data_IF_078694513492
#
_entry.id   IF_078694513492
#
_cell.length_a   1.000
_cell.length_b   1.000
_cell.length_c   1.000
_cell.angle_alpha   90.00
_cell.angle_beta   90.00
_cell.angle_gamma   90.00
#
_symmetry.space_group_name_H-M   'P 1'
#
loop_
_entity.id
_entity.type
_entity.pdbx_description
1 polymer ?
#
# COMPACT_ATOMS: atom_id res chain seq x y z
N UNK A 1 -28.58 29.42 43.71
CA UNK A 1 -28.42 29.60 42.15
C UNK A 1 -27.28 29.83 41.57
N UNK A 2 -26.04 29.80 42.28
CA UNK A 2 -24.52 29.52 41.52
C UNK A 2 -24.73 28.05 41.43
N UNK A 3 -24.49 27.44 42.01
CA UNK A 3 -24.73 25.99 42.32
C UNK A 3 -25.50 25.57 40.77
N UNK A 4 -26.59 25.73 40.60
CA UNK A 4 -27.43 25.10 39.54
C UNK A 4 -26.79 25.40 38.17
N UNK A 5 -26.44 27.08 37.93
CA UNK A 5 -26.55 27.96 37.11
C UNK A 5 -24.44 26.88 36.66
N UNK A 6 -23.90 26.72 37.43
CA UNK A 6 -22.49 25.78 37.06
C UNK A 6 -23.13 24.36 36.33
N UNK A 7 -23.85 23.85 37.33
CA UNK A 7 -23.90 22.26 36.71
C UNK A 7 -24.47 22.69 35.50
N UNK A 8 -25.18 23.05 35.30
CA UNK A 8 -26.18 23.40 33.87
C UNK A 8 -24.86 23.73 32.64
N UNK A 9 -24.53 24.35 33.16
CA UNK A 9 -22.63 25.11 32.46
C UNK A 9 -22.32 23.75 31.83
N UNK A 10 -21.71 22.94 33.07
CA UNK A 10 -21.00 21.83 32.93
C UNK A 10 -21.74 21.00 32.13
N UNK A 11 -23.08 20.67 32.34
CA UNK A 11 -23.28 19.76 31.22
C UNK A 11 -23.73 20.06 30.15
N UNK A 12 -24.07 21.45 29.50
CA UNK A 12 -23.71 21.94 28.27
C UNK A 12 -22.64 21.81 27.60
N UNK A 13 -21.89 22.13 28.37
CA UNK A 13 -19.90 22.10 28.01
C UNK A 13 -20.08 20.27 27.56
N UNK A 14 -20.25 19.28 28.51
CA UNK A 14 -20.26 17.96 28.69
C UNK A 14 -21.15 17.96 27.23
N UNK A 15 -22.38 18.31 26.85
CA UNK A 15 -23.11 17.93 25.70
C UNK A 15 -22.47 18.11 24.13
N UNK A 16 -22.02 19.68 24.19
CA UNK A 16 -20.88 20.33 22.94
C UNK A 16 -20.06 19.45 23.29
N UNK A 17 -19.01 18.97 24.09
CA UNK A 17 -18.08 18.45 23.28
C UNK A 17 -18.18 17.27 23.13
N UNK A 18 -19.30 16.10 23.56
CA UNK A 18 -19.76 14.76 22.96
C UNK A 18 -20.37 14.78 21.96
N UNK A 19 -21.38 15.98 21.24
CA UNK A 19 -21.77 16.11 19.91
C UNK A 19 -20.52 16.28 18.65
N UNK A 20 -19.85 17.15 19.65
CA UNK A 20 -18.43 17.84 18.67
C UNK A 20 -17.43 16.99 18.77
N UNK A 21 -17.25 15.44 19.38
CA UNK A 21 -16.37 14.81 19.88
C UNK A 21 -16.27 13.85 18.55
N UNK A 22 -14.75 13.32 18.40
CA UNK A 22 -14.85 12.41 17.30
C UNK A 22 -15.61 10.90 17.84
N UNK A 23 -16.12 10.76 19.21
CA UNK A 23 -16.96 9.95 20.07
C UNK A 23 -18.15 9.54 19.33
N UNK A 24 -19.02 11.07 18.95
CA UNK A 24 -20.32 11.12 18.13
C UNK A 24 -20.52 10.53 17.19
N UNK A 25 -19.56 10.29 16.07
CA UNK A 25 -19.61 10.07 14.87
C UNK A 25 -18.74 8.93 14.42
N UNK A 26 -18.81 7.46 15.92
CA UNK A 26 -18.09 6.63 15.71
C UNK A 26 -18.85 6.11 16.37
N UNK A 27 -19.01 4.88 15.11
CA UNK A 27 -19.39 3.21 15.47
C UNK A 27 -18.29 1.92 15.29
N UNK A 28 -18.67 1.72 16.33
CA UNK A 28 -17.19 0.07 16.39
C UNK A 28 -18.35 -1.11 17.07
N UNK A 29 -18.15 -2.06 16.09
CA UNK A 29 -18.95 -3.50 16.30
C UNK A 29 -18.30 -4.15 16.15
N UNK A 30 -17.55 -4.84 17.54
CA UNK A 30 -15.97 -5.67 17.56
C UNK A 30 -17.02 -7.14 17.46
N UNK A 31 -16.26 -7.86 17.11
CA UNK A 31 -16.54 -9.43 16.91
C UNK A 31 -16.49 -10.23 18.11
N UNK A 32 -18.02 -10.90 18.57
CA UNK A 32 -18.03 -11.53 19.58
C UNK A 32 -16.72 -12.65 20.33
N UNK A 33 -16.36 -12.69 19.63
CA UNK A 33 -14.78 -13.79 19.77
C UNK A 33 -13.66 -13.44 18.81
N UNK A 34 -12.56 -13.98 18.87
CA UNK A 34 -11.58 -13.22 18.04
C UNK A 34 -11.35 -14.87 17.21
N UNK A 35 -11.53 -14.17 16.01
CA UNK A 35 -10.82 -15.13 14.65
C UNK A 35 -9.90 -15.72 14.52
N UNK A 36 -10.01 -17.33 14.61
CA UNK A 36 -8.50 -18.15 14.09
C UNK A 36 -8.71 -17.75 12.66
N UNK A 37 -6.84 -17.55 13.16
CA UNK A 37 -6.61 -17.74 11.42
C UNK A 37 -6.19 -19.08 10.89
N UNK A 38 -7.00 -18.96 9.20
CA UNK A 38 -7.55 -20.21 8.23
C UNK A 38 -6.00 -20.67 8.12
N UNK A 39 -5.97 -22.37 8.43
CA UNK A 39 -5.12 -22.89 7.85
C UNK A 39 -4.18 -22.86 6.42
N UNK A 40 -2.95 -22.58 6.38
CA UNK A 40 -2.72 -22.17 4.63
C UNK A 40 -3.31 -23.50 4.21
N UNK A 41 -3.17 -23.56 2.17
CA UNK A 41 -4.00 -24.87 1.57
C UNK A 41 -2.68 -25.13 1.18
N UNK A 42 -2.27 -26.44 1.90
CA UNK A 42 -1.83 -27.55 1.17
C UNK A 42 -1.99 -27.93 0.13
N UNK A 43 -3.08 -28.09 -0.69
CA UNK A 43 -3.05 -27.94 -2.01
C UNK A 43 -4.01 -27.12 -2.91
N UNK A 44 -3.93 -27.09 -4.35
CA UNK A 44 -4.79 -26.65 -5.25
C UNK A 44 -5.88 -26.47 -5.66
N UNK A 45 -6.94 -25.73 -5.89
CA UNK A 45 -8.33 -26.43 -6.05
C UNK A 45 -8.19 -26.41 -7.49
N UNK A 46 -9.24 -27.41 -8.29
CA UNK A 46 -9.36 -27.59 -9.34
C UNK A 46 -10.65 -26.29 -10.00
N UNK A 47 -11.03 -26.33 -9.70
CA UNK A 47 -11.55 -25.14 -10.27
C UNK A 47 -11.97 -24.24 -8.78
N UNK A 48 -12.74 -23.04 -9.37
CA UNK A 48 -12.97 -21.90 -8.04
C UNK A 48 -14.26 -20.79 -8.63
N UNK A 49 -14.87 -20.83 -7.69
CA UNK A 49 -16.19 -19.83 -8.13
C UNK A 49 -16.69 -19.04 -7.09
N UNK A 50 -17.19 -17.96 -7.58
CA UNK A 50 -17.38 -16.61 -6.60
C UNK A 50 -18.65 -17.70 -5.26
N UNK A 51 -18.06 -16.90 -4.31
CA UNK A 51 -18.42 -17.52 -3.11
C UNK A 51 -19.50 -16.01 -2.60
N UNK A 52 -19.03 -15.01 -2.59
CA UNK A 52 -19.56 -13.56 -1.71
C UNK A 52 -18.67 -12.69 -2.58
N UNK A 53 -19.30 -11.39 -2.85
CA UNK A 53 -18.53 -9.90 -2.81
C UNK A 53 -18.84 -8.86 -2.28
N UNK A 54 -17.94 -7.70 -2.02
CA UNK A 54 -18.32 -6.80 -1.52
C UNK A 54 -17.52 -5.56 -1.63
N UNK A 55 -18.10 -4.15 -1.69
CA UNK A 55 -17.52 -3.45 -1.90
C UNK A 55 -16.15 -2.84 -1.21
N UNK A 56 -14.76 -2.23 -1.87
CA UNK A 56 -13.79 -2.11 -1.11
C UNK A 56 -13.27 -1.06 -2.24
N UNK A 57 -13.56 0.60 -1.82
CA UNK A 57 -12.95 1.17 -3.09
C UNK A 57 -11.55 1.88 -2.14
N UNK A 58 -11.35 1.62 -0.59
CA UNK A 58 -10.11 2.07 -0.10
C UNK A 58 -9.04 1.41 0.19
N UNK A 59 -9.64 -0.21 -0.40
CA UNK A 59 -8.02 -0.59 -1.00
C UNK A 59 -6.95 -1.07 -2.11
N UNK A 60 -5.92 -0.79 -1.46
CA UNK A 60 -4.80 -0.76 -3.38
C UNK A 60 -4.64 -2.75 -3.60
N UNK A 61 -4.84 -3.38 -2.46
CA UNK A 61 -4.82 -4.82 -3.22
C UNK A 61 -6.07 -5.62 -1.79
N UNK A 62 -6.26 -7.06 -2.33
CA UNK A 62 -7.53 -7.63 -1.33
C UNK A 62 -6.54 -7.69 0.25
N UNK A 63 -7.06 -6.83 0.90
CA UNK A 63 -6.38 -7.02 2.21
C UNK A 63 -6.90 -8.11 2.88
N UNK A 64 -6.22 -8.69 3.86
CA UNK A 64 -6.61 -9.60 4.79
C UNK A 64 -5.16 -9.87 6.13
N UNK A 65 -6.16 -9.52 7.54
CA UNK A 65 -5.57 -9.46 9.04
C UNK A 65 -6.25 -10.07 9.69
N UNK A 66 -5.26 -10.56 10.34
CA UNK A 66 -5.99 -11.58 11.84
C UNK A 66 -6.98 -12.21 11.29
N UNK A 67 -6.93 -13.29 10.17
CA UNK A 67 -7.64 -14.39 9.91
C UNK A 67 -8.96 -13.96 9.36
N UNK A 68 -8.97 -12.74 9.05
CA UNK A 68 -10.78 -12.33 7.95
C UNK A 68 -10.00 -11.14 6.89
N UNK A 69 -11.42 -11.52 5.73
CA UNK A 69 -10.93 -10.57 4.93
C UNK A 69 -11.68 -9.28 5.74
N UNK A 70 -10.76 -7.97 4.89
CA UNK A 70 -10.68 -6.43 5.36
C UNK A 70 -11.66 -5.46 3.72
N UNK A 71 -12.64 -4.95 3.93
CA UNK A 71 -13.03 -4.26 2.94
C UNK A 71 -13.24 -2.87 3.22
N UNK A 72 -13.15 -2.01 2.89
CA UNK A 72 -13.21 -0.46 3.36
C UNK A 72 -13.84 0.32 1.74
N UNK A 73 -15.14 1.06 2.21
CA UNK A 73 -15.84 1.74 1.57
C UNK A 73 -16.81 2.73 2.39
N UNK A 74 -16.64 3.85 1.83
CA UNK A 74 -16.88 4.92 1.90
C UNK A 74 -16.53 5.72 3.68
N UNK A 75 -17.16 5.29 4.34
CA UNK A 75 -16.57 5.57 5.93
C UNK A 75 -16.52 4.49 6.84
N UNK A 76 -16.32 3.70 6.14
CA UNK A 76 -16.83 2.48 7.19
C UNK A 76 -15.62 1.39 6.77
N UNK A 77 -14.71 0.44 7.23
CA UNK A 77 -14.24 -0.59 7.81
C UNK A 77 -14.86 -1.60 8.35
N UNK A 78 -14.87 -3.01 7.27
CA UNK A 78 -15.23 -4.27 8.27
C UNK A 78 -14.62 -5.23 8.04
N UNK A 79 -14.62 -6.26 8.62
CA UNK A 79 -14.06 -7.32 8.85
C UNK A 79 -14.87 -8.48 8.60
N UNK A 80 -14.78 -9.30 7.28
CA UNK A 80 -15.21 -10.41 6.98
C UNK A 80 -15.05 -11.64 7.13
N UNK A 81 -16.02 -12.58 7.40
CA UNK A 81 -15.30 -14.15 6.97
C UNK A 81 -15.52 -14.39 6.01
N UNK A 82 -13.77 -14.95 5.52
CA UNK A 82 -13.51 -14.74 4.21
C UNK A 82 -14.03 -16.34 3.51
N UNK A 83 -15.24 -17.03 3.79
CA UNK A 83 -15.50 -17.97 3.04
C UNK A 83 -17.02 -17.61 2.57
N UNK A 84 -17.74 -16.95 3.96
CA UNK A 84 -19.33 -16.36 3.99
C UNK A 84 -19.52 -15.35 3.33
N UNK A 85 -18.75 -14.08 3.40
CA UNK A 85 -18.39 -12.62 3.57
C UNK A 85 -19.53 -12.37 4.50
N UNK A 86 -19.49 -13.02 5.84
CA UNK A 86 -20.47 -12.45 7.32
C UNK A 86 -19.81 -11.56 7.46
N UNK A 87 -20.11 -10.08 7.89
CA UNK A 87 -20.02 -9.28 8.57
C UNK A 87 -19.10 -9.99 10.08
N UNK A 88 -18.28 -9.84 10.29
CA UNK A 88 -17.57 -10.15 11.95
C UNK A 88 -17.34 -9.27 12.47
N UNK A 89 -16.88 -8.05 12.40
CA UNK A 89 -16.92 -7.01 12.87
C UNK A 89 -17.06 -5.61 11.67
N UNK A 90 -17.57 -4.62 12.72
CA UNK A 90 -17.29 -2.98 11.55
C UNK A 90 -16.70 -1.75 12.35
N UNK A 91 -15.94 -1.20 11.73
CA UNK A 91 -15.58 0.23 12.77
C UNK A 91 -16.01 1.29 11.56
N UNK A 92 -16.91 2.44 11.77
CA UNK A 92 -16.89 3.31 11.09
C UNK A 92 -16.75 4.95 12.13
N UNK A 93 -16.17 5.90 11.37
CA UNK A 93 -16.16 7.32 11.11
C UNK A 93 -17.27 7.93 10.35
N UNK A 94 -17.73 9.22 11.20
CA UNK A 94 -18.01 10.21 9.98
C UNK A 94 -17.17 11.21 9.57
N UNK A 95 -16.05 10.48 8.87
CA UNK A 95 -15.09 11.22 8.07
C UNK A 95 -14.93 10.11 6.70
N UNK A 96 -14.58 10.57 5.45
CA UNK A 96 -14.31 10.20 4.13
C UNK A 96 -13.26 9.30 4.73
N UNK A 97 -13.00 7.78 4.06
CA UNK A 97 -11.95 6.68 4.58
C UNK A 97 -10.63 7.07 3.54
N UNK A 98 -9.52 7.59 3.45
CA UNK A 98 -8.68 8.05 2.62
C UNK A 98 -7.84 6.32 2.21
N UNK A 99 -8.19 5.15 2.53
CA UNK A 99 -7.15 4.05 2.14
C UNK A 99 -7.11 3.26 3.70
N UNK A 100 -6.94 2.12 3.36
CA UNK A 100 -6.42 0.93 4.38
C UNK A 100 -4.94 0.31 4.09
N UNK A 101 -4.15 -0.20 5.28
CA UNK A 101 -3.35 -1.55 4.77
C UNK A 101 -3.42 -2.00 5.90
N UNK A 102 -2.48 -3.28 5.84
CA UNK A 102 -2.68 -3.99 7.12
C UNK A 102 -1.12 -4.87 7.13
N UNK A 103 -0.98 -4.71 8.56
CA UNK A 103 0.57 -4.86 9.33
C UNK A 103 0.25 -6.05 10.58
N UNK A 104 1.17 -6.76 10.45
CA UNK A 104 1.03 -7.32 11.92
C UNK A 104 -0.13 -8.01 12.36
N UNK A 105 -0.93 -8.07 11.98
CA UNK A 105 -2.19 -8.66 12.46
C UNK A 105 -2.99 -7.17 12.57
N UNK A 106 -2.98 -6.37 12.12
CA UNK A 106 -3.57 -5.18 12.53
C UNK A 106 -4.10 -4.21 11.03
N UNK A 107 -5.01 -3.58 11.09
CA UNK A 107 -6.18 -2.86 10.28
C UNK A 107 -5.69 -1.13 10.57
N UNK A 108 -5.00 -0.32 9.23
CA UNK A 108 -5.00 0.76 9.49
C UNK A 108 -5.91 1.50 8.52
N UNK A 109 -6.78 1.59 9.52
CA UNK A 109 -7.65 2.80 8.48
C UNK A 109 -7.50 4.35 8.27
N UNK A 110 -7.24 5.27 7.50
CA UNK A 110 -6.67 6.61 7.50
C UNK A 110 -7.79 7.45 6.61
N UNK A 111 -8.14 8.10 7.65
CA UNK A 111 -9.54 9.12 7.16
C UNK A 111 -9.10 10.64 7.31
N UNK A 112 -10.18 11.16 6.35
CA UNK A 112 -9.86 12.71 5.98
C UNK A 112 -10.29 13.51 6.67
N UNK A 113 -9.81 14.19 7.59
CA UNK A 113 -10.35 15.86 7.97
C UNK A 113 -9.98 17.04 7.59
N UNK A 114 -9.87 18.25 8.36
CA UNK A 114 -9.86 19.49 7.26
C UNK A 114 -8.78 19.25 7.22
N UNK A 115 -7.57 18.37 7.91
CA UNK A 115 -5.75 18.53 8.05
C UNK A 115 -5.29 17.58 6.82
N UNK A 116 -6.42 17.33 6.34
CA UNK A 116 -6.13 15.99 4.61
C UNK A 116 -6.18 14.43 5.80
N UNK A 117 -5.90 13.86 4.91
CA UNK A 117 -5.63 11.81 5.36
C UNK A 117 -4.62 12.05 6.40
N UNK A 118 -5.52 12.65 7.44
CA UNK A 118 -4.76 12.90 8.92
C UNK A 118 -4.88 12.13 9.95
N UNK A 119 -6.15 11.45 9.94
CA UNK A 119 -6.81 10.31 11.06
C UNK A 119 -6.41 9.05 11.03
N UNK A 120 -5.12 8.90 11.67
CA UNK A 120 -4.69 6.98 11.52
C UNK A 120 -5.68 6.11 12.34
N UNK A 121 -6.15 5.03 12.43
CA UNK A 121 -6.66 4.31 13.51
C UNK A 121 -6.12 3.36 13.32
N UNK A 122 -5.84 2.24 13.94
CA UNK A 122 -5.10 0.95 14.32
C UNK A 122 -6.18 0.11 14.89
N UNK A 123 -6.97 -1.15 14.10
CA UNK A 123 -7.95 -2.16 14.64
C UNK A 123 -7.07 -3.37 14.48
N UNK A 124 -7.26 -4.22 15.84
CA UNK A 124 -6.92 -5.62 15.71
C UNK A 124 -7.94 -6.35 14.30
N UNK A 125 -7.17 -6.89 13.66
CA UNK A 125 -7.81 -7.66 12.16
C UNK A 125 -8.91 -8.85 13.00
N UNK A 126 -8.45 -9.79 13.71
CA UNK A 126 -9.20 -10.94 14.29
C UNK A 126 -10.76 -10.52 15.00
N UNK A 127 -10.88 -8.87 15.43
CA UNK A 127 -11.41 -8.64 16.06
C UNK A 127 -12.57 -7.31 15.65
N UNK A 128 -11.80 -6.24 15.47
CA UNK A 128 -12.18 -5.05 15.02
C UNK A 128 -11.68 -3.50 15.94
N UNK A 129 -11.36 -4.33 17.16
CA UNK A 129 -11.17 -3.96 18.32
C UNK A 129 -10.04 -2.43 17.87
N UNK A 130 -10.44 -1.15 18.09
CA UNK A 130 -9.49 0.10 18.42
C UNK A 130 -8.36 -0.40 19.06
N UNK A 131 -7.08 -0.43 18.49
CA UNK A 131 -5.59 -0.36 19.64
C UNK A 131 -4.97 0.69 19.98
N UNK A 132 -5.40 1.50 18.46
CA UNK A 132 -4.39 2.82 18.83
C UNK A 132 -5.10 3.96 17.49
N UNK A 133 -4.68 5.51 18.18
CA UNK A 133 -5.10 6.19 16.36
C UNK A 133 -3.77 7.34 16.99
N UNK A 134 -3.68 7.82 15.89
CA UNK A 134 -2.78 9.05 15.45
C UNK A 134 -3.75 9.96 14.66
N UNK A 135 -3.54 11.39 14.90
CA UNK A 135 -3.61 12.59 14.55
C UNK A 135 -2.60 13.11 13.73
N UNK A 136 -2.46 13.61 12.32
CA UNK A 136 -1.32 14.34 11.97
C UNK A 136 -1.99 15.50 10.89
N UNK A 137 -0.98 15.91 10.41
CA UNK A 137 -1.27 16.63 8.96
C UNK A 137 -1.07 16.03 7.97
N UNK A 138 -1.51 15.82 6.62
CA UNK A 138 -1.11 15.21 5.79
C UNK A 138 -2.03 15.83 4.31
N UNK A 139 -1.64 15.20 2.91
CA UNK A 139 -2.09 15.47 2.08
C UNK A 139 -3.68 15.77 1.90
N UNK A 140 -4.39 15.65 1.02
CA UNK A 140 -5.56 15.53 0.72
C UNK A 140 -5.66 13.75 0.25
N UNK A 141 -4.88 13.63 -0.53
CA UNK A 141 -4.78 12.31 -0.68
C UNK A 141 -3.47 11.47 -0.61
N UNK A 142 -3.83 10.07 -0.25
CA UNK A 142 -2.08 9.89 0.27
C UNK A 142 -2.38 8.24 -0.07
N UNK A 143 -1.55 7.59 -0.84
CA UNK A 143 -1.17 6.47 -1.03
C UNK A 143 -0.52 5.25 0.32
N UNK A 144 -1.33 4.48 0.86
CA UNK A 144 0.10 4.13 1.79
C UNK A 144 0.36 2.29 1.72
N UNK A 145 1.34 1.91 1.71
CA UNK A 145 1.97 0.66 1.51
C UNK A 145 2.64 0.22 3.19
N UNK A 146 3.10 -0.84 3.36
CA UNK A 146 3.49 -1.79 4.32
C UNK A 146 4.76 -2.18 4.02
N UNK A 147 5.96 -2.17 4.74
CA UNK A 147 7.09 -3.13 4.41
C UNK A 147 7.25 -4.10 5.33
N UNK A 148 6.38 -4.56 6.08
CA UNK A 148 6.75 -5.34 7.24
C UNK A 148 6.99 -5.18 8.37
N UNK A 149 7.75 -3.75 8.67
CA UNK A 149 8.37 -3.35 9.82
C UNK A 149 7.61 -1.85 9.95
N UNK A 150 7.50 -0.84 8.63
CA UNK A 150 7.36 0.33 8.87
C UNK A 150 5.53 0.27 7.67
N UNK A 151 4.77 1.56 8.31
CA UNK A 151 3.68 1.68 7.28
C UNK A 151 4.32 3.26 7.19
N UNK A 152 4.07 3.59 5.75
CA UNK A 152 4.58 4.46 4.86
C UNK A 152 2.71 5.02 3.98
N UNK A 153 3.12 6.21 4.61
CA UNK A 153 2.12 7.20 4.02
C UNK A 153 2.59 8.58 3.39
N UNK A 154 2.23 8.35 2.23
CA UNK A 154 2.97 9.62 1.10
C UNK A 154 1.47 10.31 0.35
N UNK A 155 1.74 11.54 0.44
CA UNK A 155 1.21 12.33 -0.32
C UNK A 155 2.08 12.92 -1.25
N UNK A 156 1.31 13.95 -1.87
CA UNK A 156 2.12 14.77 -3.42
C UNK A 156 3.50 15.74 -2.77
N UNK A 157 2.83 16.18 -1.30
CA UNK A 157 4.24 17.19 -0.59
C UNK A 157 4.54 16.80 0.56
N UNK A 158 4.11 15.75 1.68
CA UNK A 158 4.21 15.38 2.60
C UNK A 158 4.23 13.32 2.51
N UNK A 159 4.86 13.48 3.64
CA UNK A 159 5.24 11.85 3.82
C UNK A 159 5.67 11.54 5.30
N UNK A 160 4.76 10.56 5.78
CA UNK A 160 5.34 10.19 7.35
C UNK A 160 5.38 8.37 6.95
N UNK A 161 6.34 8.26 7.91
CA UNK A 161 6.34 6.67 8.02
C UNK A 161 6.15 6.44 9.46
N UNK A 162 5.30 5.01 9.69
CA UNK A 162 5.14 4.97 11.58
C UNK A 162 5.67 3.50 11.65
N UNK A 163 5.77 3.21 12.92
CA UNK A 163 6.11 1.85 13.41
C UNK A 163 4.61 1.55 13.79
N UNK A 164 4.59 -0.13 13.86
CA UNK A 164 3.53 -1.07 14.38
C UNK A 164 2.63 -0.15 15.53
N UNK A 165 3.14 0.52 16.23
CA UNK A 165 2.08 1.08 16.82
C UNK A 165 1.72 2.72 16.83
N UNK A 166 1.88 3.07 15.98
CA UNK A 166 1.53 3.76 15.08
C UNK A 166 2.17 5.48 15.29
N UNK A 167 3.34 4.88 16.34
CA UNK A 167 3.84 6.45 16.49
C UNK A 167 4.93 6.71 15.09
N UNK A 168 5.30 8.05 14.66
CA UNK A 168 5.88 8.27 13.72
C UNK A 168 7.56 8.12 13.58
N UNK A 169 8.11 7.88 12.54
CA UNK A 169 9.49 7.52 12.65
C UNK A 169 10.46 8.34 11.88
N UNK A 170 9.40 9.14 10.88
CA UNK A 170 10.23 10.37 9.94
C UNK A 170 8.75 11.20 8.93
N UNK A 171 9.00 12.41 9.42
CA UNK A 171 8.21 13.22 8.57
C UNK A 171 9.43 13.50 7.86
N UNK A 172 8.87 13.85 6.25
CA UNK A 172 9.64 14.82 5.16
C UNK A 172 8.39 15.09 3.99
N UNK A 173 9.51 16.25 3.63
CA UNK A 173 8.71 17.20 2.52
C UNK A 173 7.95 18.78 3.60
N UNK A 174 6.72 18.65 2.94
CA UNK A 174 6.02 19.92 3.29
C UNK A 174 5.59 19.60 5.08
N UNK A 175 6.27 20.99 6.21
CA UNK A 175 5.40 20.54 7.31
C UNK A 175 4.94 21.83 7.75
N UNK A 176 3.51 21.84 8.01
CA UNK A 176 2.37 22.85 8.14
C UNK A 176 3.87 24.37 9.33
N UNK A 177 3.28 22.89 10.22
CA UNK A 177 4.10 23.67 12.02
C UNK A 177 5.06 23.19 12.44
N UNK A 178 6.44 22.96 11.82
CA UNK A 178 7.62 21.99 12.17
C UNK A 178 8.18 22.56 13.44
N UNK A 179 8.32 21.45 14.51
CA UNK A 179 8.63 21.75 15.53
C UNK A 179 9.94 22.08 15.59
N UNK A 180 11.10 21.20 14.89
CA UNK A 180 12.75 21.86 14.52
C UNK A 180 12.59 22.74 13.16
N UNK A 181 12.63 24.09 12.67
CA UNK A 181 12.54 24.97 11.56
C UNK A 181 13.68 24.61 11.15
N UNK A 182 13.68 24.70 9.90
CA UNK A 182 14.57 24.32 8.60
C UNK A 182 15.43 22.94 8.80
N UNK A 183 14.53 22.08 9.01
CA UNK A 183 15.28 21.08 9.34
C UNK A 183 14.58 19.83 7.65
N UNK A 184 13.63 20.32 6.85
CA UNK A 184 13.08 19.68 6.24
C UNK A 184 13.72 19.95 4.69
N UNK A 185 14.62 18.78 4.29
CA UNK A 185 15.85 19.59 2.84
C UNK A 185 14.73 19.92 1.90
N UNK A 186 13.92 19.78 1.44
CA UNK A 186 13.06 19.80 0.58
C UNK A 186 11.77 19.58 -0.03
N UNK A 187 11.39 20.75 1.06
CA UNK A 187 10.35 21.64 1.77
C UNK A 187 9.42 22.10 0.18
N UNK A 188 9.79 22.60 -1.14
CA UNK A 188 9.61 22.90 -2.07
C UNK A 188 9.48 21.82 -3.34
N UNK A 189 9.35 20.78 -3.02
CA UNK A 189 10.00 19.58 -4.32
C UNK A 189 8.02 18.69 -3.75
N UNK A 190 7.94 18.45 -4.78
CA UNK A 190 6.47 17.28 -5.34
C UNK A 190 7.42 15.55 -5.04
N UNK A 191 6.70 15.12 -4.36
CA UNK A 191 7.31 13.73 -4.02
C UNK A 191 6.27 12.75 -5.10
N UNK A 192 6.50 12.29 -6.03
CA UNK A 192 5.79 11.16 -7.29
C UNK A 192 6.02 10.04 -6.58
N UNK A 193 7.03 9.29 -6.19
CA UNK A 193 6.24 8.11 -5.54
C UNK A 193 7.75 7.34 -4.21
N UNK A 194 7.47 6.42 -3.67
CA UNK A 194 8.21 6.14 -2.64
C UNK A 194 8.26 4.71 -2.67
N UNK A 195 8.93 3.69 -1.62
CA UNK A 195 8.78 2.73 -1.28
C UNK A 195 9.98 2.74 -0.36
N UNK A 196 9.81 1.51 0.68
CA UNK A 196 10.39 1.13 2.07
C UNK A 196 10.94 -0.15 2.18
N UNK A 197 11.86 -0.40 2.97
CA UNK A 197 12.44 -1.59 3.59
C UNK A 197 12.81 -1.25 4.83
N UNK A 198 12.98 -2.46 5.62
CA UNK A 198 13.15 -1.75 7.60
C UNK A 198 14.61 -1.04 7.67
N UNK A 199 15.54 -1.04 6.75
CA UNK A 199 16.54 -0.01 6.64
C UNK A 199 16.83 1.18 5.83
N UNK A 200 15.70 1.06 4.81
CA UNK A 200 15.85 2.07 3.45
C UNK A 200 14.56 2.77 3.68
N UNK A 201 14.23 3.83 2.97
CA UNK A 201 13.07 4.83 2.83
C UNK A 201 13.51 5.71 1.09
N UNK A 202 13.13 5.41 -0.07
CA UNK A 202 13.56 5.76 -1.47
C UNK A 202 12.09 6.87 -1.34
N UNK A 203 12.27 8.02 -1.93
CA UNK A 203 11.78 8.87 -2.41
C UNK A 203 12.24 9.37 -3.73
N UNK A 204 11.33 9.35 -4.60
CA UNK A 204 11.36 9.89 -6.19
C UNK A 204 10.74 11.26 -5.97
N UNK A 205 11.28 12.65 -6.35
CA UNK A 205 11.05 13.70 -6.33
C UNK A 205 11.59 14.72 -7.25
N UNK A 206 10.46 15.53 -7.35
CA UNK A 206 10.60 16.58 -8.54
C UNK A 206 11.02 18.16 -7.54
N UNK A 207 11.84 18.72 -8.28
CA UNK A 207 12.56 20.02 -7.17
C UNK A 207 12.35 20.82 -8.18
N UNK A 208 11.72 22.02 -7.83
CA UNK A 208 11.76 23.13 -8.85
C UNK A 208 13.23 23.67 -9.38
N UNK A 209 14.22 23.78 -8.86
CA UNK A 209 15.95 24.04 -8.86
C UNK A 209 16.34 22.93 -9.62
N UNK A 210 15.91 21.53 -9.93
CA UNK A 210 16.69 20.42 -10.44
C UNK A 210 16.24 20.23 -11.83
N UNK A 211 17.40 19.91 -12.91
CA UNK A 211 16.58 19.79 -14.21
C UNK A 211 16.02 18.57 -14.57
N UNK A 212 15.96 17.29 -13.33
CA UNK A 212 15.60 16.36 -13.50
C UNK A 212 14.81 15.55 -12.10
N UNK A 213 14.61 15.17 -11.96
CA UNK A 213 13.52 13.91 -10.99
C UNK A 213 15.05 13.60 -9.88
N UNK A 214 14.51 14.21 -8.42
CA UNK A 214 15.55 13.45 -7.51
C UNK A 214 15.65 12.06 -7.07
N UNK A 215 16.33 11.37 -7.01
CA UNK A 215 16.51 10.35 -5.71
C UNK A 215 17.09 10.49 -4.73
N UNK A 216 16.35 10.76 -3.24
CA UNK A 216 16.43 10.64 -2.22
C UNK A 216 16.24 9.47 -1.24
N UNK A 217 17.28 8.79 -0.40
CA UNK A 217 17.36 7.40 -0.25
C UNK A 217 17.60 7.63 1.62
N UNK A 218 16.80 7.77 2.58
CA UNK A 218 16.68 8.13 3.75
C UNK A 218 16.65 7.07 5.02
N UNK A 219 17.02 7.14 5.81
CA UNK A 219 16.73 6.72 6.95
C UNK A 219 15.29 6.41 7.49
N UNK A 220 14.78 5.00 7.89
CA UNK A 220 13.33 5.20 7.99
C UNK A 220 13.01 5.33 9.67
N UNK A 221 13.63 5.30 10.38
CA UNK A 221 14.09 5.79 11.75
C UNK A 221 15.30 6.67 12.30
N UNK A 222 15.00 7.84 11.81
CA UNK A 222 16.43 8.67 12.39
C UNK A 222 16.19 9.00 13.54
N UNK A 223 17.05 9.32 14.45
CA UNK A 223 17.38 9.73 15.55
C UNK A 223 16.01 10.62 16.10
N UNK A 224 15.91 11.51 15.32
CA UNK A 224 14.53 12.89 15.85
C UNK A 224 13.67 12.92 14.60
N UNK A 225 12.54 12.34 14.48
CA UNK A 225 11.68 11.71 13.44
C UNK A 225 11.63 13.13 12.95
N UNK A 226 11.74 14.56 13.45
CA UNK A 226 11.45 15.84 12.50
C UNK A 226 12.46 16.06 11.53
N UNK A 227 13.85 15.28 11.56
CA UNK A 227 15.15 15.74 10.97
C UNK A 227 15.45 14.49 10.17
N UNK A 228 14.88 14.46 8.90
CA UNK A 228 15.83 13.82 8.01
C UNK A 228 16.81 13.10 8.28
N UNK A 229 17.22 12.10 8.18
CA UNK A 229 19.00 11.68 7.57
C UNK A 229 18.65 10.93 6.70
N UNK A 230 19.57 11.70 5.32
CA UNK A 230 20.08 11.29 4.20
C UNK A 230 20.97 10.26 4.15
N UNK A 231 20.90 9.20 3.59
CA UNK A 231 21.92 8.38 3.31
C UNK A 231 22.58 8.54 1.70
N UNK A 232 21.81 9.35 0.79
CA UNK A 232 22.48 10.43 0.07
C UNK A 232 21.15 11.14 -0.78
N UNK A 233 21.17 11.97 -1.87
CA UNK A 233 20.80 12.88 -2.57
C UNK A 233 20.90 12.73 -3.87
N UNK A 234 20.44 12.45 -4.84
CA UNK A 234 21.16 12.61 -5.94
C UNK A 234 20.23 12.75 -7.04
N UNK A 235 20.28 14.08 -8.26
CA UNK A 235 19.74 14.54 -9.37
C UNK A 235 19.98 13.49 -10.61
N UNK A 236 18.97 12.62 -10.50
CA UNK A 236 19.32 11.48 -11.69
C UNK A 236 19.73 12.56 -12.97
N UNK A 237 20.12 11.66 -13.63
CA UNK A 237 20.53 12.06 -14.96
C UNK A 237 20.01 10.93 -16.04
N UNK A 238 20.25 11.23 -17.28
CA UNK A 238 20.25 10.42 -18.40
C UNK A 238 18.53 10.37 -19.17
N UNK A 239 18.38 9.83 -20.27
CA UNK A 239 17.29 9.99 -21.00
C UNK A 239 15.43 8.98 -20.15
N UNK A 240 14.77 10.02 -19.99
CA UNK A 240 13.80 9.96 -19.25
C UNK A 240 13.73 9.94 -17.62
N UNK A 241 15.05 10.07 -17.08
CA UNK A 241 14.99 11.01 -15.61
C UNK A 241 14.18 12.27 -15.42
N UNK A 242 13.73 12.72 -16.37
CA UNK A 242 12.88 13.90 -16.26
C UNK A 242 11.10 13.90 -16.35
N UNK A 243 11.16 12.36 -16.67
CA UNK A 243 9.63 11.87 -16.78
C UNK A 243 8.79 11.47 -15.86
N UNK A 244 7.36 12.22 -15.65
CA UNK A 244 6.26 12.40 -14.46
C UNK A 244 5.84 10.89 -14.33
N UNK A 245 6.61 10.00 -15.51
CA UNK A 245 6.27 8.23 -15.06
C UNK A 245 7.30 7.95 -14.71
N UNK A 246 8.68 8.58 -13.82
CA UNK A 246 10.04 7.71 -13.72
C UNK A 246 8.46 7.64 -12.18
N UNK A 247 9.18 6.34 -11.42
CA UNK A 247 8.83 5.88 -10.47
C UNK A 247 9.72 4.26 -9.27
N UNK A 248 9.55 4.61 -8.32
CA UNK A 248 10.11 3.87 -7.28
C UNK A 248 9.29 2.08 -7.52
N UNK A 249 10.00 1.34 -7.81
CA UNK A 249 9.35 -0.28 -7.94
C UNK A 249 9.17 -0.64 -6.81
N UNK A 250 10.54 -0.52 -6.39
CA UNK A 250 10.92 -1.72 -5.03
C UNK A 250 12.09 -1.42 -4.07
N UNK A 251 12.08 -1.37 -3.09
CA UNK A 251 13.62 -0.96 -2.16
C UNK A 251 13.83 -2.30 -1.23
N UNK A 252 14.52 -2.32 -1.48
CA UNK A 252 15.32 -3.39 -0.18
C UNK A 252 16.58 -2.74 0.95
N UNK A 253 16.65 -3.53 1.58
CA UNK A 253 17.97 -3.13 2.68
C UNK A 253 19.05 -2.46 2.06
N UNK A 254 19.64 -2.84 0.74
CA UNK A 254 20.43 -2.35 0.41
C UNK A 254 20.25 -1.94 -1.08
N UNK A 255 19.39 -1.46 -1.97
CA UNK A 255 19.24 -1.27 -3.35
C UNK A 255 17.70 -0.66 -3.14
N UNK A 256 17.57 -0.28 -4.10
CA UNK A 256 16.27 0.64 -4.77
C UNK A 256 16.37 0.50 -6.42
N UNK A 257 15.28 0.30 -6.76
CA UNK A 257 15.10 0.19 -8.26
C UNK A 257 13.93 1.20 -8.65
N UNK A 258 14.46 1.88 -9.67
CA UNK A 258 13.25 3.20 -10.47
C UNK A 258 13.52 2.32 -12.08
N UNK A 259 11.48 2.59 -12.61
CA UNK A 259 11.36 2.14 -13.94
C UNK A 259 11.33 3.80 -14.33
N UNK A 260 11.98 3.94 -15.43
CA UNK A 260 11.76 5.24 -16.25
C UNK A 260 11.41 4.65 -17.53
N UNK A 261 10.35 5.76 -18.03
CA UNK A 261 9.79 5.31 -19.49
C UNK A 261 10.83 5.18 -20.82
N UNK A 262 10.14 4.72 -21.72
CA UNK A 262 10.86 5.48 -22.62
C UNK A 262 11.27 6.83 -23.25
N UNK A 263 12.22 7.17 -23.97
CA UNK A 263 12.64 8.45 -23.97
C UNK A 263 12.41 8.38 -25.35
N UNK A 264 12.17 9.66 -26.13
CA UNK A 264 11.83 10.12 -27.11
C UNK A 264 12.99 11.00 -27.73
N UNK A 265 13.66 10.87 -28.58
CA UNK A 265 15.02 11.32 -29.22
C UNK A 265 15.39 10.64 -29.88
N UNK A 266 16.92 11.03 -30.53
CA UNK A 266 17.50 10.90 -31.70
C UNK A 266 18.09 9.48 -31.40
N UNK A 267 18.05 8.88 -30.23
CA UNK A 267 18.58 7.44 -30.07
C UNK A 267 17.34 7.37 -29.06
N UNK A 268 16.13 6.58 -29.51
CA UNK A 268 15.12 5.53 -29.06
C UNK A 268 15.20 5.01 -27.89
N UNK A 269 15.56 5.28 -26.64
CA UNK A 269 15.62 4.52 -25.88
C UNK A 269 14.58 3.74 -25.22
N UNK A 270 14.22 2.20 -25.34
CA UNK A 270 13.48 1.82 -24.68
C UNK A 270 13.27 1.90 -23.16
N UNK A 271 12.01 1.52 -22.44
CA UNK A 271 11.86 1.62 -21.07
C UNK A 271 12.61 1.03 -20.51
N UNK A 272 13.08 1.29 -19.35
CA UNK A 272 14.24 0.58 -18.48
C UNK A 272 13.75 0.60 -16.47
N UNK A 273 14.49 -0.82 -16.10
CA UNK A 273 14.69 -0.65 -14.88
C UNK A 273 15.80 -0.06 -14.47
N UNK A 274 16.46 0.65 -13.33
CA UNK A 274 17.74 0.98 -13.04
C UNK A 274 17.64 0.83 -11.50
N UNK A 275 18.75 0.46 -11.38
CA UNK A 275 18.74 -0.11 -9.67
C UNK A 275 20.48 0.49 -9.08
N UNK A 276 19.84 0.84 -8.27
CA UNK A 276 21.13 1.74 -7.18
C UNK A 276 20.98 1.08 -6.01
N UNK A 277 22.12 1.64 -5.34
CA UNK A 277 22.51 0.96 -4.02
C UNK A 277 22.00 2.39 -2.63
N UNK A 278 22.12 1.08 -1.44
CA UNK A 278 21.32 2.30 -0.65
C UNK A 278 22.01 3.56 -0.44
N UNK A 279 22.54 3.82 -1.15
CA UNK A 279 22.76 5.47 -0.84
C UNK A 279 22.43 5.82 -2.17
N UNK A 280 21.95 5.46 -3.32
CA UNK A 280 21.46 6.20 -4.53
C UNK A 280 22.46 6.15 -5.37
N UNK A 281 23.44 5.67 -5.57
CA UNK A 281 24.52 5.79 -6.51
C UNK A 281 24.36 4.36 -7.41
N UNK A 282 24.31 4.22 -8.63
CA UNK A 282 23.90 3.66 -10.20
C UNK A 282 24.57 2.18 -9.73
N UNK A 283 24.07 1.43 -10.18
CA UNK A 283 24.84 0.07 -10.39
C UNK A 283 24.56 -0.44 -11.74
N UNK A 284 23.46 -0.56 -11.98
CA UNK A 284 22.88 -1.60 -12.98
C UNK A 284 21.69 -0.96 -13.92
N UNK A 285 21.53 -1.12 -15.61
CA UNK A 285 20.26 -0.79 -16.08
C UNK A 285 20.11 -1.79 -16.96
N UNK A 286 18.95 -2.38 -16.27
CA UNK A 286 18.20 -3.76 -17.33
C UNK A 286 16.98 -2.84 -18.19
N UNK A 287 17.11 -3.16 -19.53
CA UNK A 287 16.13 -2.65 -20.58
C UNK A 287 14.98 -3.36 -20.72
N UNK A 288 13.72 -3.01 -20.67
CA UNK A 288 12.17 -3.74 -20.57
C UNK A 288 11.92 -3.73 -22.27
N UNK A 289 11.17 -4.85 -22.80
CA UNK A 289 10.68 -5.11 -24.01
C UNK A 289 9.57 -4.27 -24.22
N UNK A 290 8.69 -3.57 -23.86
CA UNK A 290 7.53 -3.04 -23.47
C UNK A 290 7.22 -1.98 -21.92
N UNK A 291 6.69 -0.80 -22.23
CA UNK A 291 6.42 0.35 -21.21
C UNK A 291 5.85 -0.83 -19.93
N UNK A 292 6.04 -0.16 -19.02
CA UNK A 292 5.26 -0.27 -17.58
C UNK A 292 3.73 0.68 -17.69
N UNK A 293 2.71 0.10 -17.63
CA UNK A 293 1.29 0.63 -17.31
C UNK A 293 1.40 1.57 -15.87
N UNK A 294 0.72 3.13 -16.00
CA UNK A 294 0.12 3.70 -15.34
C UNK A 294 -0.21 2.85 -13.87
N UNK A 295 -1.06 1.63 -14.47
CA UNK A 295 -1.66 0.65 -13.30
C UNK A 295 -1.00 -0.13 -12.64
N UNK A 296 0.67 -0.65 -13.01
CA UNK A 296 1.64 -1.20 -12.83
C UNK A 296 1.49 -1.34 -11.23
N UNK A 297 1.94 -2.64 -10.72
CA UNK A 297 1.76 -2.55 -9.42
C UNK A 297 3.25 -3.78 -8.95
N UNK A 298 3.90 -3.21 -7.68
CA UNK A 298 4.57 -4.33 -7.10
C UNK A 298 4.31 -5.28 -5.75
N UNK A 299 4.35 -6.19 -5.65
CA UNK A 299 4.15 -7.40 -4.60
C UNK A 299 5.21 -8.28 -4.52
N UNK A 300 5.95 -8.61 -2.90
CA UNK A 300 6.73 -8.76 -2.43
C UNK A 300 6.01 -10.52 -2.19
N UNK A 301 6.63 -11.46 -2.95
CA UNK A 301 6.70 -12.72 -2.39
C UNK A 301 7.01 -13.71 -2.38
N UNK A 302 7.74 -13.65 -0.91
CA UNK A 302 9.21 -14.53 -0.60
C UNK A 302 10.44 -13.93 -0.39
N UNK A 303 11.49 -14.25 -1.59
CA UNK A 303 12.47 -13.41 -1.41
C UNK A 303 12.49 -12.63 -2.86
N UNK A 304 11.25 -12.61 -3.41
CA UNK A 304 11.09 -12.04 -4.72
C UNK A 304 10.35 -10.60 -4.93
N UNK A 305 10.65 -9.96 -5.42
CA UNK A 305 9.24 -8.58 -6.42
C UNK A 305 9.14 -8.62 -7.38
N UNK A 306 7.25 -8.98 -7.20
CA UNK A 306 6.89 -9.44 -8.74
C UNK A 306 6.24 -8.38 -9.36
N UNK A 307 6.42 -7.59 -10.18
CA UNK A 307 6.20 -6.19 -10.73
C UNK A 307 4.99 -6.64 -11.99
N UNK A 308 3.66 -6.41 -11.64
CA UNK A 308 2.97 -6.09 -12.84
C UNK A 308 2.88 -4.87 -13.85
N UNK A 309 3.27 -5.25 -15.16
CA UNK A 309 3.26 -4.18 -16.26
C UNK A 309 2.43 -3.78 -16.91
N UNK A 310 1.00 -4.34 -16.56
CA UNK A 310 -0.64 -3.86 -16.91
C UNK A 310 -0.39 -5.25 -17.96
N UNK A 311 0.17 -6.04 -18.41
CA UNK A 311 -0.04 -7.09 -19.38
C UNK A 311 0.67 -8.55 -18.86
N UNK A 312 1.52 -8.67 -18.24
CA UNK A 312 2.51 -9.21 -18.12
C UNK A 312 3.05 -9.40 -16.59
N UNK A 313 3.69 -10.10 -16.03
CA UNK A 313 4.44 -10.32 -14.43
C UNK A 313 5.87 -10.61 -14.95
N UNK A 314 6.32 -9.46 -14.22
CA UNK A 314 8.23 -9.65 -14.35
C UNK A 314 8.23 -10.04 -12.56
N UNK A 315 9.42 -11.27 -12.78
CA UNK A 315 10.44 -11.47 -11.44
C UNK A 315 11.18 -11.04 -10.99
N UNK A 316 11.93 -10.12 -10.06
CA UNK A 316 13.17 -9.85 -9.70
C UNK A 316 13.52 -10.14 -8.51
N UNK A 317 14.73 -10.63 -8.55
CA UNK A 317 15.68 -11.17 -7.49
C UNK A 317 15.45 -10.00 -6.16
N UNK A 318 15.05 -10.09 -5.17
CA UNK A 318 15.01 -10.07 -3.88
C UNK A 318 16.02 -9.00 -3.39
N UNK A 319 17.39 -9.16 -3.51
CA UNK A 319 18.52 -8.63 -3.26
C UNK A 319 19.30 -7.48 -4.42
N UNK A 320 19.59 -8.77 -5.62
CA UNK A 320 19.72 -7.77 -6.62
C UNK A 320 18.70 -6.84 -7.50
N UNK A 321 17.68 -6.96 -8.04
CA UNK A 321 16.92 -6.73 -8.17
C UNK A 321 17.01 -7.16 -10.21
N UNK A 322 17.79 -8.36 -10.62
CA UNK A 322 17.94 -8.44 -11.57
C UNK A 322 16.59 -8.99 -12.12
N UNK A 323 15.99 -9.38 -12.97
CA UNK A 323 15.10 -10.30 -13.97
C UNK A 323 15.29 -11.09 -13.88
N UNK A 324 14.33 -12.08 -13.26
CA UNK A 324 14.47 -13.65 -13.22
C UNK A 324 13.65 -14.18 -14.42
N UNK A 325 12.39 -13.94 -14.55
CA UNK A 325 11.54 -14.47 -15.52
C UNK A 325 10.36 -13.41 -16.07
N UNK A 326 9.87 -13.49 -16.92
CA UNK A 326 8.68 -13.11 -17.09
C UNK A 326 7.54 -13.79 -17.92
N UNK A 327 6.03 -13.55 -17.28
CA UNK A 327 4.77 -14.22 -17.36
C UNK A 327 3.97 -13.67 -18.64
N UNK A 328 3.77 -13.80 -19.53
CA UNK A 328 2.74 -12.76 -19.98
C UNK A 328 0.89 -13.03 -19.39
N UNK A 329 0.29 -12.36 -20.26
CA UNK A 329 -1.14 -12.55 -20.31
C UNK A 329 -1.33 -12.27 -18.94
N UNK A 330 -1.03 -11.44 -17.85
CA UNK A 330 -1.43 -10.99 -16.70
C UNK A 330 -2.56 -9.95 -16.97
N UNK A 331 -3.82 -10.19 -15.92
CA UNK A 331 -4.33 -8.87 -15.28
C UNK A 331 -4.75 -8.35 -14.14
N UNK A 332 -3.29 -9.10 -13.40
CA UNK A 332 -3.26 -8.23 -12.13
C UNK A 332 -1.92 -8.75 -11.81
N UNK A 333 -1.40 -8.80 -9.89
CA UNK A 333 -0.57 -9.11 -9.69
C UNK A 333 -0.96 -10.21 -8.94
N UNK A 334 0.06 -11.50 -9.06
CA UNK A 334 -0.58 -12.54 -8.40
C UNK A 334 -0.06 -13.06 -6.25
N UNK A 335 -0.75 -14.08 -6.25
CA UNK A 335 -0.39 -14.78 -5.23
C UNK A 335 -0.01 -15.84 -5.03
N UNK A 336 0.40 -16.06 -3.82
CA UNK A 336 0.76 -17.41 -3.53
C UNK A 336 -0.20 -18.51 -2.55
N UNK A 337 -0.05 -19.38 -3.43
CA UNK A 337 -1.12 -20.72 -2.73
C UNK A 337 -0.56 -22.18 -3.09
N UNK A 338 -0.35 -23.02 -1.91
CA UNK A 338 0.05 -23.97 -1.98
C UNK A 338 1.20 -24.24 -2.63
N UNK A 339 2.58 -23.27 -2.12
CA UNK A 339 3.75 -23.17 -2.57
C UNK A 339 3.79 -22.85 -4.52
N UNK A 340 2.99 -22.79 -5.10
CA UNK A 340 2.25 -22.01 -6.25
C UNK A 340 2.28 -20.87 -6.52
N UNK A 341 2.49 -20.01 -7.32
CA UNK A 341 1.91 -19.05 -7.94
C UNK A 341 0.65 -18.49 -8.77
N UNK A 342 -0.63 -18.02 -8.06
CA UNK A 342 -1.59 -17.77 -8.66
C UNK A 342 -1.44 -16.00 -9.40
N UNK A 343 -1.63 -16.73 -10.79
CA UNK A 343 -1.78 -15.38 -11.67
C UNK A 343 -2.98 -15.04 -12.37
N UNK A 344 -3.67 -13.70 -12.36
CA UNK A 344 -4.99 -14.06 -12.63
C UNK A 344 -4.96 -13.50 -14.39
N UNK A 345 -5.80 -14.63 -15.05
CA UNK A 345 -5.69 -14.48 -16.64
C UNK A 345 -6.57 -14.26 -17.30
N UNK A 346 -7.21 -14.55 -18.60
CA UNK A 346 -8.67 -14.38 -19.17
C UNK A 346 -8.59 -15.59 -18.52
N UNK A 347 -10.27 -15.59 -18.32
CA UNK A 347 -11.03 -17.35 -17.65
C UNK A 347 -10.51 -18.05 -16.80
N UNK A 348 -8.97 -17.91 -16.22
CA UNK A 348 -8.66 -18.53 -15.09
C UNK A 348 -7.32 -18.00 -14.05
N UNK A 349 -7.27 -18.66 -13.17
CA UNK A 349 -6.09 -18.43 -12.60
C UNK A 349 -4.50 -19.11 -13.02
N UNK A 350 -3.75 -18.98 -14.09
CA UNK A 350 -2.23 -19.73 -14.29
C UNK A 350 -1.38 -19.84 -13.17
N UNK A 351 -1.54 -21.26 -13.25
CA UNK A 351 -0.70 -21.85 -12.00
C UNK A 351 0.68 -21.66 -12.40
N UNK A 352 1.61 -21.06 -11.24
CA UNK A 352 3.11 -20.44 -12.29
C UNK A 352 3.98 -21.60 -10.78
N UNK A 353 4.94 -21.81 -11.61
CA UNK A 353 6.12 -21.96 -10.46
C UNK A 353 6.96 -20.90 -10.31
N UNK A 354 7.26 -20.35 -8.88
CA UNK A 354 7.44 -19.24 -8.73
C UNK A 354 9.16 -19.01 -8.98
N UNK A 355 9.89 -20.07 -9.02
CA UNK A 355 11.13 -19.92 -9.27
C UNK A 355 11.59 -19.87 -10.85
N UNK A 356 10.47 -20.47 -11.75
CA UNK A 356 11.00 -20.29 -13.32
C UNK A 356 9.96 -19.20 -13.75
N UNK A 357 9.15 -18.97 -13.38
CA UNK A 357 7.51 -18.66 -13.79
C UNK A 357 7.13 -19.22 -15.05
N UNK A 358 7.38 -20.67 -14.71
CA UNK A 358 7.01 -21.67 -16.09
C UNK A 358 5.43 -22.32 -15.21
N UNK A 359 4.93 -22.08 -16.43
CA UNK A 359 3.18 -22.59 -16.12
C UNK A 359 3.10 -24.14 -15.91
N UNK A 360 2.59 -24.76 -14.92
CA UNK A 360 2.38 -26.20 -14.40
C UNK A 360 0.69 -26.19 -15.10
N UNK A 361 -0.32 -25.44 -14.70
CA UNK A 361 -1.74 -25.34 -15.17
C UNK A 361 -2.08 -24.59 -15.24
N UNK A 362 -3.47 -24.37 -15.09
CA UNK A 362 -4.71 -23.55 -14.48
C UNK A 362 -5.90 -24.07 -14.44
N UNK A 363 -6.33 -23.04 -13.27
CA UNK A 363 -7.74 -23.26 -12.55
C UNK A 363 -8.63 -22.10 -13.21
N UNK A 364 -9.94 -22.90 -13.66
CA UNK A 364 -10.70 -22.05 -14.17
C UNK A 364 -11.48 -21.34 -13.25
N UNK A 365 -11.72 -19.52 -13.68
CA UNK A 365 -12.45 -18.63 -12.71
C UNK A 365 -13.61 -17.97 -13.71
N UNK A 366 -14.63 -17.68 -13.70
CA UNK A 366 -15.95 -16.98 -14.75
C UNK A 366 -15.77 -15.46 -13.86
N UNK A 367 -15.83 -14.54 -14.37
CA UNK A 367 -15.40 -13.26 -14.04
C UNK A 367 -16.85 -12.31 -14.58
N UNK A 368 -17.61 -12.49 -14.46
CA UNK A 368 -19.11 -11.84 -14.80
C UNK A 368 -18.78 -10.15 -14.38
N UNK A 369 -19.45 -9.46 -15.55
CA UNK A 369 -19.22 -8.47 -14.95
C UNK A 369 -17.56 -7.52 -15.50
N UNK A 370 -16.58 -7.88 -15.45
CA UNK A 370 -15.35 -7.98 -15.12
C UNK A 370 -14.68 -6.79 -16.47
N UNK A 371 -14.62 -5.39 -15.73
CA UNK A 371 -14.31 -4.52 -16.76
C UNK A 371 -12.51 -4.23 -17.24
N UNK A 372 -12.03 -4.86 -16.78
CA UNK A 372 -10.39 -4.97 -17.16
C UNK A 372 -9.75 -3.80 -16.55
N UNK A 373 -10.06 -3.34 -15.29
CA UNK A 373 -9.27 -2.86 -14.27
C UNK A 373 -7.92 -4.47 -13.67
N UNK A 374 -7.00 -4.11 -13.46
CA UNK A 374 -6.10 -4.50 -12.92
C UNK A 374 -6.55 -5.44 -11.55
N UNK A 375 -6.51 -7.28 -11.41
CA UNK A 375 -6.77 -7.75 -10.36
C UNK A 375 -5.60 -7.98 -9.25
N UNK A 376 -5.67 -7.62 -8.13
CA UNK A 376 -5.17 -7.83 -7.21
C UNK A 376 -5.64 -9.06 -6.20
N UNK A 377 -4.84 -9.90 -6.20
CA UNK A 377 -4.62 -11.52 -5.51
C UNK A 377 -4.47 -11.83 -4.24
N UNK A 378 -4.96 -11.87 -3.56
CA UNK A 378 -4.47 -12.05 -1.65
C UNK A 378 -5.44 -13.45 -1.42
N UNK A 379 -4.40 -14.69 -0.66
CA UNK A 379 -5.23 -15.94 -0.64
C UNK A 379 -4.81 -15.97 0.95
N UNK A 380 -6.18 -17.04 1.62
CA UNK A 380 -6.24 -16.98 3.30
C UNK A 380 -6.97 -18.47 3.17
N UNK A 381 -6.16 -19.07 4.23
CA UNK A 381 -6.67 -20.47 4.31
C UNK A 381 -6.98 -21.32 2.19
N UNK A 382 -8.42 -21.64 2.23
CA UNK A 382 -8.46 -22.02 0.90
C UNK A 382 -9.28 -21.22 -0.07
N UNK A 383 -9.38 -19.75 0.04
CA UNK A 383 -9.66 -18.92 -0.45
C UNK A 383 -8.88 -18.13 -1.26
N UNK A 384 -9.34 -17.66 -2.10
CA UNK A 384 -8.66 -16.70 -3.33
C UNK A 384 -9.75 -15.24 -3.19
N UNK A 385 -9.28 -14.59 -2.81
CA UNK A 385 -9.30 -13.13 -3.07
C UNK A 385 -8.91 -12.12 -4.11
N UNK A 386 -10.06 -11.54 -4.91
CA UNK A 386 -9.43 -11.24 -6.36
C UNK A 386 -10.03 -9.21 -5.52
N UNK A 387 -9.42 -8.30 -5.68
CA UNK A 387 -10.05 -7.41 -5.76
C UNK A 387 -10.31 -6.69 -6.95
N UNK A 388 -10.74 -6.50 -7.61
CA UNK A 388 -11.00 -5.77 -9.12
C UNK A 388 -12.38 -4.97 -8.91
N UNK A 389 -12.53 -3.95 -9.92
CA UNK A 389 -13.41 -3.47 -10.23
C UNK A 389 -14.04 -2.28 -8.94
N UNK A 390 -13.08 -2.06 -7.89
CA UNK A 390 -13.69 -1.74 -6.29
C UNK A 390 -14.80 -2.54 -5.92
N UNK A 391 -14.50 -3.36 -5.93
CA UNK A 391 -15.10 -4.75 -5.28
C UNK A 391 -13.88 -5.99 -4.79
N UNK A 392 -14.31 -6.41 -3.73
CA UNK A 392 -13.69 -7.69 -2.97
C UNK A 392 -14.23 -8.46 -3.48
N UNK A 393 -13.64 -10.00 -4.27
CA UNK A 393 -14.70 -11.10 -5.04
C UNK A 393 -13.81 -11.95 -3.97
N UNK A 394 -14.43 -13.10 -3.31
CA UNK A 394 -13.82 -13.92 -2.89
C UNK A 394 -14.40 -15.45 -3.77
N UNK A 395 -13.14 -15.92 -3.47
CA UNK A 395 -13.16 -17.41 -4.44
C UNK A 395 -13.00 -18.46 -3.85
N UNK A 396 -13.88 -19.88 -4.10
CA UNK A 396 -13.72 -21.06 -3.62
C UNK A 396 -14.45 -22.19 -4.27
#
# INVERSE_FOLDING_TARGET
MSAVAIAVLVVVAAAVVWVRGDAHGTESVTASSTVPTPVAADQLPTSLRELWHAPDRASARALVSGGVAVTGDDDTVTGRDPRTGEQLWKYRRDMPLCGLEGQYGMVIAVYRDERGCSQATMLAGDSGARRTARSSYMDRDVHLSADGTYLLAQGPQRLEMWRSDLVRTVEYGFVDAPVNVKTQPRKGCTLLSSGSSPSRLAVLERCPADPAERLTVLNPAPKDNTVPEEYGSHVLSGPGSDSAEARVLAVSDSRVVLYFPAAPGAEQLPPRLAVYDGNGNPIVVHQLSAPLSQTATTTRIGSAYLVFTGNSVIALNGSTFDPLWTAGGALGSPALMAGKLLLPTTGALAVLDPATGAEAGRIPVDRPGYTGNPIALTVIGNTVLELRDGDLHALG
#
